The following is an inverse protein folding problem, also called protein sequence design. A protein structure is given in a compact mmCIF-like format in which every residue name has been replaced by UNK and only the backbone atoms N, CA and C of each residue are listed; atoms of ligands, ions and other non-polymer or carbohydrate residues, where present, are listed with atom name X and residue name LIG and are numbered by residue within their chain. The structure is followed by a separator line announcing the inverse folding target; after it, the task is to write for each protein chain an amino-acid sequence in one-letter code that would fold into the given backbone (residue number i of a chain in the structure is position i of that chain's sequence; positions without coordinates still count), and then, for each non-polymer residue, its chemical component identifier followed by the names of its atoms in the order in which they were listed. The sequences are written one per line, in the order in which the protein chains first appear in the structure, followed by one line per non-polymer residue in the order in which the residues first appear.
data_IF_634256808804
#
_entry.id   IF_634256808804
#
_cell.length_a   1.000
_cell.length_b   1.000
_cell.length_c   1.000
_cell.angle_alpha   90.00
_cell.angle_beta   90.00
_cell.angle_gamma   90.00
#
_symmetry.space_group_name_H-M   'P 1'
#
loop_
_entity.id
_entity.type
_entity.pdbx_description
1 polymer ?
#
# COMPACT_ATOMS: atom_id res chain seq x y z
N UNK A 1 5.68 9.54 -11.72
CA UNK A 1 4.68 8.52 -11.09
C UNK A 1 4.28 8.91 -9.54
N UNK A 2 4.77 10.11 -9.47
CA UNK A 2 4.30 11.14 -7.82
C UNK A 2 2.77 10.78 -8.06
N UNK A 3 2.21 11.03 -9.10
CA UNK A 3 0.17 11.00 -9.46
C UNK A 3 -0.11 9.71 -8.71
N UNK A 4 0.61 8.68 -9.15
CA UNK A 4 -0.42 7.55 -9.05
C UNK A 4 0.25 6.71 -7.20
N UNK A 5 1.25 7.50 -6.66
CA UNK A 5 1.63 7.32 -5.42
C UNK A 5 0.32 8.22 -4.69
N UNK A 6 0.11 9.20 -4.92
CA UNK A 6 -1.20 10.20 -4.50
C UNK A 6 -2.21 9.33 -4.93
N UNK A 7 -2.81 9.13 -5.64
CA UNK A 7 -4.24 8.56 -6.07
C UNK A 7 -4.09 7.26 -5.24
N UNK A 8 -2.79 6.09 -4.86
CA UNK A 8 -3.08 5.29 -4.11
C UNK A 8 -3.16 5.29 -3.10
N UNK A 9 -2.85 6.80 -2.03
CA UNK A 9 -2.75 7.24 -0.87
C UNK A 9 -3.75 7.42 -0.42
N UNK A 10 -4.61 8.52 -1.46
CA UNK A 10 -6.07 8.55 -0.97
C UNK A 10 -6.99 7.69 -0.84
N UNK A 11 -6.71 6.58 -2.25
CA UNK A 11 -7.90 5.14 -1.88
C UNK A 11 -7.68 5.12 -0.52
N UNK A 12 -6.37 4.72 0.01
CA UNK A 12 -6.29 4.19 1.53
C UNK A 12 -7.22 4.90 2.52
N UNK A 13 -6.38 6.15 2.23
CA UNK A 13 -6.76 7.17 3.44
C UNK A 13 -8.37 7.51 3.25
N UNK A 14 -9.02 7.32 2.19
CA UNK A 14 -10.38 7.47 2.05
C UNK A 14 -11.06 5.98 2.69
N UNK A 15 -10.95 5.13 2.36
CA UNK A 15 -11.02 3.75 2.46
C UNK A 15 -11.22 3.90 4.67
N UNK A 16 -10.03 4.47 5.29
CA UNK A 16 -9.95 4.31 6.38
C UNK A 16 -11.19 5.50 6.69
N UNK A 17 -11.15 6.65 6.35
CA UNK A 17 -12.41 7.97 6.22
C UNK A 17 -13.68 7.38 6.26
N UNK A 18 -13.73 5.93 5.00
CA UNK A 18 -15.34 5.92 5.22
C UNK A 18 -15.73 4.75 6.30
N UNK A 19 -14.76 4.14 7.00
CA UNK A 19 -15.00 3.40 8.26
C UNK A 19 -15.19 4.59 9.15
N UNK A 20 -15.21 5.82 9.52
CA UNK A 20 -15.29 7.19 10.19
C UNK A 20 -16.70 7.39 10.18
N UNK A 21 -17.62 7.06 8.70
CA UNK A 21 -18.16 8.03 8.75
C UNK A 21 -19.99 6.91 8.79
N UNK A 22 -20.65 8.15 9.11
CA UNK A 22 -22.18 7.09 9.12
C UNK A 22 -23.00 7.10 8.20
N UNK A 23 -23.80 5.52 7.60
CA UNK A 23 -23.80 4.79 6.78
C UNK A 23 -24.81 5.76 6.15
N UNK A 24 -24.81 6.46 4.63
CA UNK A 24 -25.53 7.33 4.24
C UNK A 24 -27.20 6.37 3.97
N UNK A 25 -28.16 7.11 3.74
CA UNK A 25 -29.48 6.86 3.26
C UNK A 25 -28.96 5.91 2.02
N UNK A 26 -29.21 4.64 1.23
CA UNK A 26 -29.05 4.09 0.29
C UNK A 26 -29.22 4.83 -0.78
N UNK A 27 -28.66 4.74 -1.80
CA UNK A 27 -28.81 5.57 -3.10
C UNK A 27 -28.81 6.96 -3.84
N UNK A 28 -28.32 7.56 -2.17
CA UNK A 28 -27.60 8.80 -2.03
C UNK A 28 -26.10 9.25 -2.76
N UNK A 29 -25.65 10.20 -3.28
CA UNK A 29 -24.33 10.74 -4.03
C UNK A 29 -23.62 10.06 -2.62
N UNK A 30 -23.66 10.71 -1.12
CA UNK A 30 -22.93 10.63 -0.15
C UNK A 30 -22.39 8.66 0.07
N UNK A 31 -23.73 8.13 -0.43
CA UNK A 31 -23.70 6.75 0.13
C UNK A 31 -23.10 6.07 -1.14
N UNK A 32 -22.97 6.57 -2.47
CA UNK A 32 -21.86 6.37 -3.44
C UNK A 32 -20.46 6.46 -3.39
N UNK A 33 -20.30 7.60 -2.71
CA UNK A 33 -19.08 8.47 -2.54
C UNK A 33 -18.24 6.93 -1.11
N UNK A 34 -18.94 7.34 0.36
CA UNK A 34 -18.68 6.12 1.20
C UNK A 34 -18.10 4.80 0.37
N UNK A 35 -19.65 4.10 0.04
CA UNK A 35 -19.26 2.50 -0.50
C UNK A 35 -17.70 2.45 -1.66
N UNK A 36 -17.80 3.86 -2.71
CA UNK A 36 -16.78 3.58 -3.46
C UNK A 36 -15.43 3.87 -2.65
N UNK A 37 -15.16 4.31 -1.60
CA UNK A 37 -13.83 4.62 -1.28
C UNK A 37 -13.85 3.44 0.12
N UNK A 38 -15.24 2.63 0.51
CA UNK A 38 -14.91 1.55 1.36
C UNK A 38 -14.12 0.34 0.65
N UNK A 39 -13.93 0.25 -0.82
CA UNK A 39 -13.28 -0.45 -2.01
C UNK A 39 -11.91 0.20 -2.10
N UNK A 40 -11.46 1.28 -1.19
CA UNK A 40 -10.29 2.22 -1.29
C UNK A 40 -9.15 0.98 -0.53
N UNK A 41 -9.08 -0.10 0.04
CA UNK A 41 -8.12 -0.65 -0.08
C UNK A 41 -7.31 -1.16 -1.18
N UNK A 42 -8.01 -1.00 -2.73
CA UNK A 42 -6.94 -1.50 -3.51
C UNK A 42 -5.71 -0.18 -3.90
N UNK A 43 -6.50 0.92 -3.08
CA UNK A 43 -4.67 1.37 -3.04
C UNK A 43 -3.12 0.56 -2.74
N UNK A 44 -3.79 -0.36 -1.85
CA UNK A 44 -2.69 -1.09 -1.76
C UNK A 44 -1.71 -1.96 -2.39
N UNK A 45 -2.87 -2.26 -3.82
CA UNK A 45 -2.10 -2.86 -4.66
C UNK A 45 -1.23 -1.93 -5.35
N UNK A 46 -1.73 -0.65 -6.28
CA UNK A 46 -1.32 0.53 -6.49
C UNK A 46 0.12 0.66 -5.68
N UNK A 47 0.54 0.55 -4.51
CA UNK A 47 1.54 0.56 -4.16
C UNK A 47 2.85 -0.45 -4.05
N UNK A 48 2.21 -1.73 -4.11
CA UNK A 48 2.93 -2.77 -4.03
C UNK A 48 3.33 -3.30 -5.53
N UNK A 49 2.41 -2.71 -6.72
CA UNK A 49 3.07 -3.33 -7.74
C UNK A 49 3.97 -1.77 -8.31
N UNK A 50 3.44 -0.69 -8.28
CA UNK A 50 4.37 0.84 -8.12
C UNK A 50 5.83 0.54 -8.09
N UNK A 51 5.97 -0.38 -6.57
CA UNK A 51 7.14 -0.51 -5.93
C UNK A 51 7.92 -1.46 -7.07
N UNK A 52 7.30 -2.54 -7.10
CA UNK A 52 7.72 -3.69 -8.07
C UNK A 52 9.03 -3.20 -9.37
N UNK A 53 7.60 -2.30 -9.58
CA UNK A 53 8.30 -1.49 -11.22
C UNK A 53 9.36 0.00 -10.58
N UNK A 54 9.11 0.18 -10.17
CA UNK A 54 9.51 1.26 -9.84
C UNK A 54 11.88 0.98 -9.18
N UNK A 55 11.29 0.06 -8.31
CA UNK A 55 12.38 -0.80 -8.13
C UNK A 55 13.31 -1.62 -8.66
N UNK A 56 12.76 -2.66 -9.57
CA UNK A 56 12.92 -3.51 -10.94
C UNK A 56 13.70 -2.43 -11.91
N UNK A 57 13.25 -1.45 -12.60
CA UNK A 57 13.77 -0.35 -13.50
C UNK A 57 15.87 -0.55 -13.52
N UNK A 58 16.36 -0.01 -12.43
CA UNK A 58 17.35 -0.20 -12.62
C UNK A 58 18.21 -1.85 -12.88
N UNK A 59 17.89 -2.59 -12.68
CA UNK A 59 18.31 -3.96 -13.46
C UNK A 59 17.83 -3.87 -14.58
N UNK A 60 16.75 -4.00 -15.22
CA UNK A 60 16.48 -4.22 -16.21
C UNK A 60 17.09 -3.07 -17.20
N UNK A 61 18.06 -1.97 -16.57
CA UNK A 61 18.78 -1.06 -17.66
C UNK A 61 19.98 -1.63 -16.98
N UNK A 62 20.21 -2.73 -16.67
CA UNK A 62 21.80 -3.55 -16.73
C UNK A 62 22.99 -3.20 -15.62
N UNK A 63 22.37 -2.52 -14.82
CA UNK A 63 22.76 -2.37 -13.28
C UNK A 63 23.11 -3.53 -12.52
N UNK A 64 24.60 -3.58 -12.63
CA UNK A 64 25.14 -5.30 -11.95
C UNK A 64 24.50 -5.70 -10.79
N UNK A 65 24.82 -6.89 -10.22
CA UNK A 65 23.94 -7.34 -9.12
C UNK A 65 25.51 -8.22 -8.65
N UNK A 66 25.68 -7.04 -7.79
CA UNK A 66 27.40 -7.23 -6.61
C UNK A 66 27.23 -7.12 -5.13
N UNK A 67 27.56 -7.35 -4.30
CA UNK A 67 27.85 -7.26 -2.85
C UNK A 67 27.33 -6.10 -2.53
N UNK A 68 28.41 -4.92 -3.29
CA UNK A 68 28.01 -3.27 -2.59
C UNK A 68 26.94 -2.91 -3.39
N UNK A 69 26.09 -3.57 -4.50
CA UNK A 69 24.86 -3.07 -5.19
C UNK A 69 23.78 -3.10 -4.18
N UNK A 70 23.79 -4.80 -3.82
CA UNK A 70 23.06 -5.19 -3.02
C UNK A 70 22.84 -4.47 -1.42
N UNK A 71 23.65 -4.46 -1.13
CA UNK A 71 24.15 -3.48 0.38
C UNK A 71 23.54 -1.99 0.20
N UNK A 72 23.47 -0.99 -1.45
CA UNK A 72 23.34 -0.29 -1.64
C UNK A 72 21.96 0.11 -1.52
N UNK A 73 21.09 -1.08 -1.94
CA UNK A 73 19.82 -1.54 -2.21
C UNK A 73 19.02 -1.26 -0.91
N UNK A 74 20.02 -2.78 -0.52
CA UNK A 74 19.21 -2.90 1.45
C UNK A 74 19.19 -1.24 2.27
N UNK A 75 20.53 -0.77 2.30
CA UNK A 75 20.26 0.28 2.72
C UNK A 75 19.55 1.79 2.74
N UNK A 76 18.80 1.82 1.19
CA UNK A 76 18.42 2.43 0.80
C UNK A 76 16.85 2.63 0.95
N UNK A 77 16.40 0.64 1.49
CA UNK A 77 15.33 0.07 1.58
C UNK A 77 14.93 0.49 3.19
N UNK A 78 16.17 0.10 4.29
CA UNK A 78 15.87 0.15 5.62
C UNK A 78 16.07 1.66 5.62
N UNK A 79 16.75 2.57 5.35
CA UNK A 79 16.24 3.67 4.98
C UNK A 79 15.24 4.68 5.41
N UNK A 80 14.58 4.53 4.24
CA UNK A 80 12.77 4.35 3.60
C UNK A 80 12.05 4.07 4.40
N UNK A 81 12.19 3.06 5.19
CA UNK A 81 10.94 2.36 5.83
C UNK A 81 10.91 2.16 6.97
N UNK A 82 12.27 2.09 7.60
CA UNK A 82 12.47 1.41 9.29
C UNK A 82 12.59 2.62 10.17
N UNK A 83 12.86 3.65 9.80
CA UNK A 83 12.87 4.66 10.72
C UNK A 83 11.63 5.34 11.28
N UNK A 84 10.49 5.59 10.31
CA UNK A 84 9.40 6.17 10.10
C UNK A 84 7.92 5.21 10.61
N UNK A 85 8.56 3.53 10.24
CA UNK A 85 8.00 2.39 10.30
C UNK A 85 7.96 2.20 12.03
N UNK A 86 9.01 2.18 12.78
CA UNK A 86 8.90 1.77 13.97
C UNK A 86 9.19 2.76 14.80
N UNK A 87 9.07 4.39 14.07
CA UNK A 87 8.42 5.28 15.33
C UNK A 87 6.74 5.02 15.11
N UNK A 88 6.32 4.97 13.87
CA UNK A 88 4.55 4.75 14.01
C UNK A 88 4.36 3.70 14.58
N UNK A 89 5.07 2.57 15.04
CA UNK A 89 4.64 1.61 15.71
C UNK A 89 4.88 1.25 16.74
N UNK A 90 6.13 1.49 17.40
CA UNK A 90 6.44 1.65 18.77
C UNK A 90 5.54 2.86 19.52
N UNK A 91 5.21 4.35 18.30
CA UNK A 91 4.29 5.59 19.29
C UNK A 91 2.97 5.04 19.29
N UNK A 92 2.74 4.03 18.27
CA UNK A 92 1.10 3.46 18.30
C UNK A 92 0.93 2.69 19.55
N UNK A 93 1.71 2.01 19.88
CA UNK A 93 1.72 0.86 20.70
C UNK A 93 1.71 1.37 22.27
N UNK A 94 3.06 2.72 22.28
CA UNK A 94 3.09 3.13 23.62
C UNK A 94 1.69 4.55 23.55
N UNK A 95 0.98 4.91 22.63
CA UNK A 95 -0.61 5.65 22.57
C UNK A 95 -1.71 4.32 23.14
N UNK A 96 -1.37 3.25 22.80
CA UNK A 96 -2.56 2.36 23.00
C UNK A 96 -2.43 1.81 24.03
N UNK A 97 -1.13 1.63 25.17
CA UNK A 97 -1.44 1.36 26.42
C UNK A 97 -1.70 2.91 27.28
N UNK A 98 -0.82 3.94 26.95
CA UNK A 98 -1.17 5.29 27.82
C UNK A 98 -2.50 5.69 27.69
N UNK A 99 -3.19 6.24 25.99
CA UNK A 99 -3.77 7.35 26.54
C UNK A 99 -5.14 6.14 26.05
N UNK A 100 -5.46 5.18 25.52
CA UNK A 100 -6.54 3.97 25.03
C UNK A 100 -6.74 2.95 26.32
N UNK A 101 -5.96 3.38 27.23
CA UNK A 101 -5.69 2.10 28.61
C UNK A 101 -5.78 0.83 28.16
N UNK A 102 -5.17 0.20 26.65
CA UNK A 102 -5.47 -1.54 26.45
C UNK A 102 -4.10 -2.16 27.21
N UNK A 103 -4.60 -3.12 27.29
CA UNK A 103 -3.67 -3.89 28.62
C UNK A 103 -2.62 -4.21 27.75
N UNK A 104 -1.09 -4.31 28.17
CA UNK A 104 -0.33 -5.52 27.82
C UNK A 104 -0.22 -7.07 28.19
N UNK A 105 -0.17 -7.10 26.98
CA UNK A 105 -0.65 -8.81 27.05
C UNK A 105 0.63 -9.80 26.78
N UNK A 106 0.87 -10.92 26.69
CA UNK A 106 1.75 -11.65 25.92
C UNK A 106 1.62 -11.48 24.45
N UNK A 107 0.11 -11.46 23.68
CA UNK A 107 -0.28 -11.38 22.54
C UNK A 107 0.51 -9.72 22.28
N UNK A 108 0.47 -8.63 22.77
CA UNK A 108 0.87 -7.56 22.65
C UNK A 108 2.59 -7.75 22.20
N UNK A 109 3.16 -8.14 23.18
CA UNK A 109 4.38 -8.51 22.57
C UNK A 109 4.71 -9.46 21.66
N UNK A 110 3.86 -10.28 21.59
CA UNK A 110 4.98 -11.21 20.11
C UNK A 110 4.10 -10.23 18.68
N UNK A 111 2.74 -9.40 18.79
CA UNK A 111 2.53 -8.50 17.80
C UNK A 111 3.63 -7.62 17.64
N UNK A 112 4.08 -7.31 18.65
CA UNK A 112 4.81 -5.82 18.20
C UNK A 112 6.47 -6.36 17.68
N UNK A 113 6.96 -7.89 18.35
CA UNK A 113 7.88 -8.58 17.91
C UNK A 113 8.04 -9.00 16.61
N UNK A 114 6.92 -9.33 15.62
CA UNK A 114 7.07 -9.58 14.79
C UNK A 114 6.68 -8.26 13.73
N UNK A 115 5.92 -7.79 14.07
CA UNK A 115 5.83 -6.29 13.28
C UNK A 115 7.48 -5.57 13.27
N UNK A 116 7.90 -5.73 14.53
CA UNK A 116 9.55 -5.19 14.48
C UNK A 116 10.21 -6.01 13.42
N UNK A 117 10.41 -7.60 13.25
CA UNK A 117 11.34 -8.05 12.76
C UNK A 117 10.15 -8.17 10.62
N UNK A 118 9.33 -7.78 10.56
CA UNK A 118 8.51 -7.20 9.05
C UNK A 118 7.91 -8.89 8.90
N UNK A 119 7.20 -9.68 9.98
CA UNK A 119 6.77 -11.01 9.96
C UNK A 119 5.57 -11.29 10.43
N UNK A 120 4.71 -10.02 10.31
CA UNK A 120 3.99 -10.13 11.13
C UNK A 120 2.32 -10.95 10.31
N UNK A 121 3.13 -11.62 9.24
CA UNK A 121 2.20 -12.11 8.49
C UNK A 121 1.99 -13.98 8.92
N UNK A 122 2.78 -14.09 9.63
CA UNK A 122 2.66 -15.93 9.97
C UNK A 122 1.57 -16.13 10.73
N UNK A 123 1.09 -15.20 11.49
CA UNK A 123 -0.26 -16.38 12.24
C UNK A 123 -1.49 -15.17 11.79
N UNK A 124 -2.31 -15.42 12.51
CA UNK A 124 -3.56 -14.85 12.45
C UNK A 124 -3.36 -13.60 13.74
N UNK A 125 -2.80 -14.39 14.85
CA UNK A 125 -2.73 -13.51 15.87
C UNK A 125 -1.50 -12.19 15.91
N UNK A 126 -0.57 -12.43 15.11
CA UNK A 126 0.52 -11.64 14.90
C UNK A 126 -0.46 -10.53 13.26
N UNK A 127 -0.49 -11.05 12.33
CA UNK A 127 -0.84 -10.10 11.50
C UNK A 127 -0.95 -8.75 11.51
N UNK A 128 -2.08 -8.32 12.32
CA UNK A 128 -1.90 -7.11 12.58
C UNK A 128 -1.06 -6.55 13.70
N UNK A 129 0.07 -5.61 13.61
CA UNK A 129 1.41 -5.85 14.80
C UNK A 129 0.73 -4.75 15.69
N UNK A 130 0.17 -3.76 15.40
CA UNK A 130 -0.61 -3.33 16.71
C UNK A 130 -2.08 -2.53 16.33
N UNK A 131 -2.89 -3.02 17.17
CA UNK A 131 -4.65 -3.20 17.18
C UNK A 131 -4.94 -1.65 16.62
N UNK A 132 -5.10 -0.46 16.91
CA UNK A 132 -5.23 0.76 16.85
C UNK A 132 -4.54 1.08 15.52
N UNK A 133 -3.77 0.56 14.80
CA UNK A 133 -3.31 1.16 13.66
C UNK A 133 -3.08 -0.10 12.60
N UNK A 134 -3.77 -0.77 12.29
CA UNK A 134 -4.14 -2.01 11.93
C UNK A 134 -3.55 -1.78 10.56
N UNK A 135 -3.23 -0.86 9.50
CA UNK A 135 -3.09 -1.17 8.12
C UNK A 135 -0.89 -1.20 8.31
N UNK A 136 -0.45 -1.08 9.57
CA UNK A 136 1.17 -1.71 9.74
C UNK A 136 1.15 -2.77 9.26
N UNK A 137 0.18 -3.63 8.90
CA UNK A 137 0.55 -5.06 8.50
C UNK A 137 1.03 -5.36 7.39
N UNK A 138 0.96 -4.13 6.07
CA UNK A 138 0.91 -4.25 5.12
C UNK A 138 2.46 -3.91 4.77
N UNK A 139 3.51 -3.36 5.78
CA UNK A 139 5.03 -3.23 5.49
C UNK A 139 5.70 -4.15 5.80
N UNK A 140 5.33 -4.84 6.33
CA UNK A 140 5.81 -6.73 6.24
C UNK A 140 5.29 -7.09 4.99
N UNK A 141 4.56 -7.12 4.25
CA UNK A 141 4.57 -7.79 2.57
C UNK A 141 5.46 -6.90 2.02
N UNK A 142 5.33 -5.81 2.26
CA UNK A 142 6.39 -4.90 1.71
C UNK A 142 7.73 -5.05 1.79
N UNK A 143 8.37 -4.98 2.74
CA UNK A 143 9.51 -5.41 3.09
C UNK A 143 9.79 -7.13 2.39
N UNK A 144 9.03 -7.48 2.55
CA UNK A 144 9.12 -9.52 2.31
C UNK A 144 9.75 -9.21 0.28
N UNK A 145 8.43 -8.35 -0.05
CA UNK A 145 8.92 -8.49 -1.33
C UNK A 145 10.40 -7.20 -1.77
N UNK A 146 10.99 -6.46 -0.72
CA UNK A 146 11.94 -5.90 -1.47
C UNK A 146 12.98 -6.89 -1.66
N UNK A 147 12.92 -7.77 0.11
CA UNK A 147 13.91 -8.81 0.34
C UNK A 147 13.78 -9.80 -1.04
N UNK A 148 12.68 -10.01 -1.62
CA UNK A 148 12.76 -11.02 -2.71
C UNK A 148 12.95 -10.81 -4.24
N UNK A 149 13.38 -9.39 -4.17
CA UNK A 149 13.65 -8.55 -5.64
C UNK A 149 15.06 -9.10 -5.94
N UNK A 150 16.19 -8.52 -5.30
CA UNK A 150 17.12 -9.53 -5.69
C UNK A 150 17.46 -11.10 -6.42
N UNK A 151 16.59 -11.49 -5.42
CA UNK A 151 16.32 -13.18 -6.18
C UNK A 151 16.11 -13.68 -7.35
N UNK A 152 14.90 -12.50 -7.66
CA UNK A 152 13.85 -12.15 -8.91
C UNK A 152 14.99 -11.99 -10.14
N UNK A 153 15.61 -10.93 -9.82
CA UNK A 153 16.18 -10.61 -11.02
C UNK A 153 17.87 -11.62 -11.20
N UNK A 154 18.25 -11.92 -10.09
CA UNK A 154 19.52 -12.86 -10.11
C UNK A 154 19.12 -14.21 -11.15
N UNK A 155 17.83 -15.09 -11.25
CA UNK A 155 16.90 -15.73 -11.46
C UNK A 155 16.52 -15.27 -12.80
N UNK A 156 16.57 -13.98 -13.56
CA UNK A 156 16.43 -13.61 -15.08
C UNK A 156 17.69 -13.29 -15.26
N UNK A 157 18.89 -12.89 -14.92
CA UNK A 157 20.06 -13.20 -15.36
C UNK A 157 20.77 -14.50 -15.61
N UNK A 158 20.81 -15.37 -14.63
CA UNK A 158 20.83 -16.91 -14.39
C UNK A 158 20.57 -17.55 -16.13
N UNK A 159 19.25 -17.13 -16.17
CA UNK A 159 18.68 -17.73 -17.42
C UNK A 159 19.14 -16.76 -18.91
N UNK A 160 19.83 -15.74 -18.59
CA UNK A 160 20.02 -14.93 -19.90
C UNK A 160 18.42 -14.51 -20.33
N UNK A 161 17.17 -14.62 -19.53
CA UNK A 161 16.15 -14.85 -20.31
C UNK A 161 15.34 -13.50 -19.21
N UNK A 162 15.83 -12.28 -19.11
CA UNK A 162 15.23 -12.31 -17.55
C UNK A 162 13.49 -11.60 -17.57
N UNK A 163 12.95 -11.08 -18.82
CA UNK A 163 11.03 -11.43 -19.19
C UNK A 163 10.91 -12.69 -19.27
N UNK A 164 11.32 -13.61 -19.42
CA UNK A 164 10.57 -15.43 -19.61
C UNK A 164 11.10 -15.56 -18.09
N UNK A 165 12.01 -15.23 -17.37
CA UNK A 165 12.03 -15.64 -16.08
C UNK A 165 11.22 -15.32 -15.07
N UNK A 166 11.24 -13.59 -14.86
CA UNK A 166 10.08 -13.23 -14.13
C UNK A 166 8.53 -13.45 -14.74
N UNK A 167 8.26 -13.59 -15.45
CA UNK A 167 7.01 -14.19 -16.02
C UNK A 167 6.67 -15.81 -15.48
N UNK A 168 8.16 -16.69 -15.46
CA UNK A 168 7.90 -17.98 -14.89
C UNK A 168 7.76 -18.12 -13.16
N UNK A 169 8.42 -17.05 -12.48
CA UNK A 169 8.09 -16.55 -11.14
C UNK A 169 7.01 -16.42 -10.64
N UNK A 170 6.30 -15.33 -11.82
CA UNK A 170 5.02 -14.89 -11.51
C UNK A 170 3.93 -15.86 -11.52
N UNK A 171 4.33 -16.83 -12.54
CA UNK A 171 3.15 -18.82 -12.55
C UNK A 171 3.68 -19.53 -11.75
N UNK A 172 4.94 -19.41 -11.39
CA UNK A 172 5.14 -20.41 -10.06
C UNK A 172 4.69 -19.57 -8.68
N UNK A 173 4.96 -18.21 -8.48
CA UNK A 173 3.98 -17.34 -7.45
C UNK A 173 2.34 -17.90 -7.10
N UNK A 174 1.85 -17.84 -8.34
CA UNK A 174 0.45 -17.91 -8.68
C UNK A 174 0.21 -19.48 -8.18
N UNK A 175 1.01 -20.25 -8.60
CA UNK A 175 0.72 -21.90 -8.19
C UNK A 175 0.99 -21.97 -6.91
N UNK A 176 2.15 -21.64 -5.89
CA UNK A 176 2.16 -21.33 -4.77
C UNK A 176 0.79 -20.86 -4.00
N UNK A 177 0.44 -19.76 -4.75
CA UNK A 177 -0.97 -18.98 -4.28
C UNK A 177 -2.33 -20.33 -4.47
N UNK A 178 -2.31 -20.72 -5.41
CA UNK A 178 -2.87 -21.72 -6.00
C UNK A 178 -2.83 -22.71 -4.80
N UNK A 179 -1.86 -23.63 -4.40
CA UNK A 179 -2.07 -24.47 -3.58
C UNK A 179 -2.02 -23.91 -1.87
N UNK A 180 -1.75 -22.53 -1.51
CA UNK A 180 -1.92 -22.03 -0.45
C UNK A 180 -3.55 -21.86 -0.20
N UNK A 181 -4.04 -21.48 -1.40
CA UNK A 181 -6.16 -21.30 -0.87
C UNK A 181 -6.51 -23.07 -1.40
N UNK A 182 -6.11 -23.66 -1.59
CA UNK A 182 -6.63 -25.13 -1.86
C UNK A 182 -6.68 -25.53 -0.52
N UNK A 183 -5.21 -25.64 0.30
CA UNK A 183 -4.70 -25.94 1.65
C UNK A 183 -5.21 -25.51 2.72
N UNK A 184 -5.71 -23.73 2.66
CA UNK A 184 -6.05 -22.86 3.78
C UNK A 184 -7.68 -22.95 3.44
N UNK A 185 -8.26 -23.38 4.31
CA UNK A 185 -9.74 -22.99 4.76
C UNK A 185 -9.77 -21.21 5.28
N UNK A 186 -10.21 -20.58 4.67
CA UNK A 186 -10.34 -19.00 5.30
C UNK A 186 -11.58 -19.47 6.50
N UNK A 187 -12.08 -18.49 7.65
CA UNK A 187 -13.01 -18.35 8.29
C UNK A 187 -14.04 -17.90 7.30
N UNK A 188 -15.73 -18.38 8.02
CA UNK A 188 -16.53 -18.03 7.14
C UNK A 188 -16.83 -16.41 7.42
N UNK A 189 -16.78 -15.78 6.06
CA UNK A 189 -17.53 -14.59 6.16
C UNK A 189 -18.57 -14.66 6.88
N UNK A 190 -18.22 -13.97 7.89
CA UNK A 190 -19.39 -13.32 9.37
C UNK A 190 -18.74 -12.38 9.81
N UNK A 191 -19.79 -11.69 10.72
CA UNK A 191 -19.64 -10.76 11.91
C UNK A 191 -18.21 -11.15 12.53
N UNK A 192 -16.84 -10.40 12.51
CA UNK A 192 -15.96 -9.92 13.07
C UNK A 192 -15.76 -9.64 14.37
N UNK A 193 -15.56 -10.19 15.22
CA UNK A 193 -15.53 -9.32 16.83
C UNK A 193 -14.38 -9.44 17.16
N UNK A 194 -13.44 -9.56 16.53
CA UNK A 194 -11.81 -9.26 16.91
C UNK A 194 -10.82 -9.19 15.29
N UNK A 195 -9.65 -8.52 15.83
CA UNK A 195 -8.96 -8.00 14.94
C UNK A 195 -7.94 -9.75 14.26
N UNK A 196 -8.33 -10.54 15.17
CA UNK A 196 -7.81 -12.03 14.77
C UNK A 196 -8.54 -12.94 14.12
N UNK A 197 -10.16 -12.44 14.29
CA UNK A 197 -11.43 -12.96 13.14
C UNK A 197 -11.41 -12.58 11.57
N UNK A 198 -10.94 -11.14 11.71
CA UNK A 198 -10.25 -10.26 10.46
C UNK A 198 -9.78 -11.07 9.76
N UNK A 199 -8.28 -10.81 10.65
CA UNK A 199 -6.80 -11.97 9.77
C UNK A 199 -7.29 -13.18 9.60
N UNK A 200 -7.72 -13.88 10.40
CA UNK A 200 -8.49 -15.50 9.86
C UNK A 200 -9.22 -15.63 8.76
N UNK A 201 -10.40 -14.48 8.20
CA UNK A 201 -11.00 -14.22 7.36
C UNK A 201 -10.12 -13.77 6.03
N UNK A 202 -8.93 -13.07 6.28
CA UNK A 202 -8.01 -12.58 4.98
C UNK A 202 -7.28 -13.68 4.54
N UNK A 203 -6.32 -14.11 5.89
CA UNK A 203 -5.94 -15.34 5.81
C UNK A 203 -6.19 -16.63 5.17
N UNK A 204 -6.40 -17.51 4.12
CA UNK A 204 -4.62 -17.49 3.74
C UNK A 204 -4.87 -16.91 2.09
N UNK A 205 -6.10 -16.20 1.85
CA UNK A 205 -5.63 -15.23 0.83
C UNK A 205 -4.67 -14.09 0.84
N UNK A 206 -4.62 -12.89 1.97
CA UNK A 206 -3.35 -12.09 2.13
C UNK A 206 -2.16 -12.70 2.69
N UNK A 207 -1.25 -12.78 2.13
CA UNK A 207 0.02 -13.64 2.38
C UNK A 207 1.28 -13.77 1.70
N UNK A 208 2.27 -14.02 1.73
CA UNK A 208 3.87 -13.16 1.07
C UNK A 208 3.25 -13.46 -0.84
N UNK A 209 3.35 -14.88 -1.04
CA UNK A 209 2.73 -15.06 -2.19
C UNK A 209 1.43 -14.20 -3.69
N UNK A 210 0.92 -14.18 -2.54
CA UNK A 210 -0.22 -13.34 -3.40
C UNK A 210 0.36 -11.55 -3.42
N UNK A 211 0.99 -11.10 -2.33
CA UNK A 211 1.61 -9.76 -2.43
C UNK A 211 3.19 -10.02 -3.52
N UNK A 212 3.67 -10.90 -3.42
CA UNK A 212 4.97 -11.07 -4.96
C UNK A 212 4.31 -11.03 -6.06
N UNK A 213 2.83 -11.92 -6.11
CA UNK A 213 2.46 -11.80 -7.86
C UNK A 213 2.42 -10.15 -8.29
N UNK A 214 1.46 -9.52 -7.24
CA UNK A 214 1.20 -8.49 -7.60
C UNK A 214 2.40 -7.58 -7.61
N UNK A 215 3.62 -7.36 -7.35
CA UNK A 215 4.82 -6.74 -7.13
C UNK A 215 6.00 -7.42 -8.17
N UNK A 216 5.55 -8.48 -8.94
CA UNK A 216 5.94 -9.08 -10.24
C UNK A 216 5.36 -8.75 -11.04
N UNK A 217 4.05 -8.25 -10.80
CA UNK A 217 3.48 -7.55 -12.36
C UNK A 217 4.53 -6.14 -12.48
N UNK A 218 4.22 -5.71 -11.62
CA UNK A 218 4.86 -4.04 -11.50
C UNK A 218 6.76 -4.41 -12.10
N UNK A 219 8.01 -5.35 -11.81
CA UNK A 219 8.00 -6.03 -12.08
C UNK A 219 8.54 -5.93 -13.58
N UNK A 220 7.14 -6.72 -14.16
CA UNK A 220 7.30 -7.33 -15.64
C UNK A 220 6.82 -5.90 -16.30
N UNK A 221 6.01 -4.97 -15.95
CA UNK A 221 5.55 -3.76 -16.66
C UNK A 221 6.84 -2.70 -16.42
N UNK A 222 7.86 -3.01 -15.52
CA UNK A 222 9.22 -2.06 -16.04
C UNK A 222 9.83 -2.72 -16.59
N UNK A 223 10.14 -4.00 -17.08
CA UNK A 223 10.39 -4.97 -18.24
C UNK A 223 10.38 -4.50 -19.83
N UNK A 224 8.62 -4.54 -19.39
CA UNK A 224 8.03 -4.28 -20.66
C UNK A 224 8.40 -2.47 -21.10
N UNK A 225 8.58 -1.77 -20.01
CA UNK A 225 8.47 -0.69 -20.64
C UNK A 225 9.65 0.11 -21.17
N UNK A 226 10.83 -1.15 -21.30
CA UNK A 226 12.02 -0.68 -22.14
C UNK A 226 11.82 -0.84 -23.52
N UNK A 227 10.42 -1.29 -23.87
CA UNK A 227 11.00 -1.51 -25.66
C UNK A 227 9.65 -0.03 -25.68
N UNK A 228 9.38 0.48 -24.78
CA UNK A 228 8.73 1.63 -25.49
C UNK A 228 8.98 2.83 -25.48
N UNK A 229 9.50 3.52 -26.49
CA UNK A 229 10.11 4.55 -26.45
C UNK A 229 9.44 5.59 -26.02
N UNK A 230 9.93 6.73 -25.18
CA UNK A 230 9.73 7.81 -24.23
C UNK A 230 9.23 9.36 -24.98
N UNK A 231 8.21 8.77 -25.95
CA UNK A 231 7.64 10.51 -26.45
C UNK A 231 6.71 10.93 -25.87
N UNK A 232 6.35 11.79 -25.45
CA UNK A 232 5.57 12.69 -25.21
C UNK A 232 4.12 12.61 -26.30
N UNK A 233 3.17 12.39 -26.20
CA UNK A 233 1.78 12.14 -26.86
C UNK A 233 0.85 12.24 -25.76
N UNK A 234 -0.10 13.12 -26.98
CA UNK A 234 -1.85 12.87 -26.25
C UNK A 234 -2.31 11.95 -26.14
N UNK A 235 -2.15 10.82 -27.24
CA UNK A 235 -2.84 9.33 -27.28
C UNK A 235 -1.86 8.77 -26.16
N UNK A 236 -0.80 9.00 -25.32
CA UNK A 236 -0.69 8.66 -23.88
C UNK A 236 -1.84 9.08 -22.79
N UNK A 237 -2.23 10.15 -23.09
CA UNK A 237 -2.51 10.71 -22.17
C UNK A 237 -4.17 10.23 -21.81
N UNK A 238 -4.60 10.06 -23.63
CA UNK A 238 -5.71 9.11 -23.51
C UNK A 238 -6.12 7.78 -23.25
N UNK A 239 -4.56 7.12 -23.14
CA UNK A 239 -4.68 5.65 -22.35
C UNK A 239 -4.41 6.25 -21.09
N UNK A 240 -4.12 6.95 -20.46
CA UNK A 240 -3.49 7.22 -18.97
C UNK A 240 -4.86 7.60 -18.56
N UNK A 241 -5.76 7.88 -19.01
CA UNK A 241 -7.07 8.65 -18.72
C UNK A 241 -8.19 7.12 -18.62
N UNK A 242 -7.86 6.64 -19.83
CA UNK A 242 -8.55 4.91 -20.04
C UNK A 242 -8.08 4.25 -18.86
N UNK A 243 -6.73 4.09 -18.69
CA UNK A 243 -6.33 3.56 -17.03
C UNK A 243 -6.57 3.51 -15.95
N UNK A 244 -6.72 5.16 -15.87
CA UNK A 244 -7.32 5.32 -14.45
C UNK A 244 -8.69 5.01 -14.19
N UNK A 245 -9.54 5.51 -15.46
CA UNK A 245 -10.61 5.28 -15.70
C UNK A 245 -11.34 3.57 -15.21
N UNK A 246 -10.40 2.68 -15.70
CA UNK A 246 -10.37 1.58 -15.29
C UNK A 246 -9.93 1.13 -13.73
N UNK A 247 -9.00 1.34 -13.65
CA UNK A 247 -8.80 1.54 -11.69
C UNK A 247 -10.09 2.54 -10.81
N UNK A 248 -10.89 3.00 -11.37
CA UNK A 248 -11.61 3.80 -10.46
C UNK A 248 -12.85 2.91 -10.75
N UNK A 249 -13.35 2.12 -11.98
CA UNK A 249 -14.14 1.30 -12.35
C UNK A 249 -14.02 -0.27 -11.49
N UNK A 250 -13.05 -0.66 -11.46
CA UNK A 250 -12.68 -1.65 -10.75
C UNK A 250 -13.10 -1.62 -9.00
N UNK A 251 -12.39 -0.58 -8.64
CA UNK A 251 -12.71 0.12 -7.30
C UNK A 251 -13.98 -0.05 -6.92
N UNK A 252 -14.69 0.74 -7.96
CA UNK A 252 -16.80 0.98 -7.61
C UNK A 252 -17.22 -0.30 -7.73
N UNK A 253 -16.98 -1.12 -8.86
CA UNK A 253 -17.50 -2.21 -9.03
C UNK A 253 -17.00 -3.01 -7.99
N UNK A 254 -16.07 -3.58 -6.85
CA UNK A 254 -15.39 -3.92 -6.18
C UNK A 254 -16.28 -3.66 -4.90
N UNK A 255 -16.92 -2.22 -4.51
CA UNK A 255 -17.21 -1.84 -3.26
C UNK A 255 -18.37 -2.38 -3.13
N UNK A 256 -19.61 -2.88 -4.06
CA UNK A 256 -20.47 -3.78 -3.87
C UNK A 256 -20.96 -5.36 -3.93
N UNK A 257 -20.06 -6.09 -4.41
CA UNK A 257 -19.88 -7.14 -4.70
C UNK A 257 -18.91 -7.72 -3.37
N UNK A 258 -17.83 -7.77 -2.88
CA UNK A 258 -16.62 -8.16 -2.36
C UNK A 258 -15.75 -7.56 -1.60
N UNK A 259 -15.76 -7.05 -0.17
CA UNK A 259 -14.77 -6.26 0.16
C UNK A 259 -13.43 -6.24 -0.04
N UNK A 260 -12.84 -7.30 0.16
CA UNK A 260 -11.36 -7.94 -0.55
C UNK A 260 -11.10 -8.31 -1.98
N UNK A 261 -11.94 -8.70 -2.87
CA UNK A 261 -12.46 -8.36 -4.28
C UNK A 261 -10.85 -9.38 -4.53
N UNK A 262 -11.52 -10.57 -4.22
CA UNK A 262 -10.62 -11.67 -5.09
C UNK A 262 -10.63 -12.39 -6.17
N UNK A 263 -9.64 -12.06 -6.94
CA UNK A 263 -9.28 -12.38 -8.01
C UNK A 263 -9.43 -13.83 -8.28
N UNK A 264 -8.24 -14.16 -9.84
CA UNK A 264 -7.66 -14.86 -9.77
C UNK A 264 -6.93 -15.90 -8.93
N UNK A 265 -6.76 -16.87 -8.48
CA UNK A 265 -6.56 -17.96 -7.49
C UNK A 265 -6.73 -17.13 -5.92
N UNK A 266 -7.70 -16.27 -6.10
CA UNK A 266 -8.00 -15.51 -4.94
C UNK A 266 -6.66 -14.81 -4.45
N UNK A 267 -5.76 -14.15 -5.25
CA UNK A 267 -5.18 -13.14 -5.19
C UNK A 267 -6.18 -11.72 -4.74
N UNK A 268 -5.81 -10.71 -3.77
CA UNK A 268 -6.69 -9.82 -3.13
C UNK A 268 -6.65 -8.61 -4.34
N UNK A 269 -7.45 -7.73 -4.33
CA UNK A 269 -7.68 -6.44 -5.03
C UNK A 269 -7.99 -6.80 -6.51
N UNK A 270 -8.75 -7.76 -6.88
CA UNK A 270 -8.97 -8.49 -8.40
C UNK A 270 -8.47 -8.31 -9.14
N UNK A 271 -7.41 -9.30 -8.94
CA UNK A 271 -6.27 -9.53 -9.67
C UNK A 271 -6.57 -10.42 -11.01
N UNK A 272 -6.35 -10.28 -11.82
CA UNK A 272 -5.18 -9.18 -12.49
C UNK A 272 -5.73 -8.18 -13.17
N UNK A 273 -6.99 -7.84 -13.15
CA UNK A 273 -7.71 -6.83 -13.63
C UNK A 273 -7.13 -5.42 -13.02
N UNK A 274 -7.11 -5.36 -12.09
CA UNK A 274 -6.28 -3.99 -11.10
C UNK A 274 -5.06 -3.95 -11.90
N UNK A 275 -4.75 -5.11 -11.77
CA UNK A 275 -3.14 -4.85 -12.07
C UNK A 275 -2.79 -4.28 -13.45
N UNK A 276 -3.73 -5.18 -14.48
CA UNK A 276 -3.43 -4.33 -15.76
C UNK A 276 -4.48 -3.11 -16.35
N UNK A 277 -4.73 -2.60 -15.58
CA UNK A 277 -5.10 -1.27 -15.19
C UNK A 277 -4.18 -0.24 -14.74
N UNK A 278 -3.15 -0.85 -13.65
CA UNK A 278 -2.14 -0.15 -13.37
C UNK A 278 -0.60 -0.47 -14.04
N UNK A 279 -0.32 -1.48 -14.66
CA UNK A 279 -0.06 -1.21 -16.25
C UNK A 279 0.20 -0.51 -16.91
N UNK A 280 -1.22 -0.54 -17.65
CA UNK A 280 -1.75 0.62 -18.03
C UNK A 280 -0.82 1.93 -18.05
N UNK A 281 -1.44 2.39 -16.75
CA UNK A 281 -1.15 3.57 -16.16
C UNK A 281 0.53 4.05 -15.87
N UNK A 282 1.34 3.28 -15.78
CA UNK A 282 2.32 2.70 -15.39
C UNK A 282 3.30 3.22 -16.90
N UNK A 283 2.62 2.41 -17.86
CA UNK A 283 3.43 2.93 -19.12
C UNK A 283 2.92 4.14 -19.72
N UNK A 284 2.00 4.92 -19.71
CA UNK A 284 1.32 5.67 -20.49
C UNK A 284 1.33 6.97 -19.58
N UNK A 285 1.13 6.85 -18.31
CA UNK A 285 1.54 8.63 -17.61
C UNK A 285 2.84 9.03 -17.84
N UNK A 286 4.23 8.62 -17.97
CA UNK A 286 5.27 9.34 -17.96
C UNK A 286 5.11 10.09 -19.79
N UNK A 287 4.01 9.38 -20.70
CA UNK A 287 4.14 9.55 -21.78
C UNK A 287 2.97 10.40 -22.03
N UNK A 288 2.30 11.00 -21.29
CA UNK A 288 1.66 11.72 -21.47
C UNK A 288 1.96 13.45 -21.40
N UNK A 289 1.37 14.28 -21.96
CA UNK A 289 1.61 15.68 -22.06
C UNK A 289 1.13 16.20 -20.61
N UNK A 290 -0.06 15.93 -20.57
CA UNK A 290 -1.10 16.70 -19.52
C UNK A 290 -0.47 16.27 -17.85
N UNK A 291 -0.38 14.80 -18.26
CA UNK A 291 -0.04 14.02 -17.14
C UNK A 291 0.82 14.23 -16.25
N UNK A 292 2.51 14.55 -17.16
CA UNK A 292 3.70 14.73 -17.10
C UNK A 292 3.79 16.31 -16.48
N UNK A 293 2.90 16.76 -17.14
CA UNK A 293 2.66 18.74 -15.93
C UNK A 293 2.04 18.27 -14.50
N UNK A 294 0.86 17.54 -14.87
CA UNK A 294 0.66 17.67 -13.77
C UNK A 294 0.92 16.68 -12.32
N UNK A 295 1.83 15.28 -12.95
CA UNK A 295 2.72 14.52 -12.07
C UNK A 295 4.60 15.46 -11.69
N UNK A 296 4.25 16.67 -12.36
CA UNK A 296 5.39 17.64 -12.19
C UNK A 296 4.80 18.88 -11.17
N UNK A 297 3.27 18.69 -10.81
CA UNK A 297 3.19 20.01 -10.08
C UNK A 297 3.87 19.98 -8.55
N UNK A 298 3.84 21.01 -7.69
CA UNK A 298 4.49 20.98 -6.51
C UNK A 298 3.18 20.40 -5.87
N UNK A 299 2.25 20.59 -5.78
CA UNK A 299 1.02 19.51 -4.60
C UNK A 299 1.10 18.06 -5.31
N UNK A 300 1.05 17.69 -5.93
CA UNK A 300 1.42 16.44 -6.08
C UNK A 300 2.49 16.23 -6.05
N UNK A 301 4.08 16.63 -6.49
CA UNK A 301 5.36 16.26 -5.74
C UNK A 301 5.05 16.36 -4.23
N UNK A 302 4.61 17.08 -3.35
CA UNK A 302 4.62 17.21 -2.04
C UNK A 302 3.81 16.40 -1.33
N UNK A 303 2.65 16.20 -2.28
CA UNK A 303 1.52 14.91 -1.04
C UNK A 303 2.46 13.45 -1.70
N UNK A 304 3.06 13.52 -2.97
CA UNK A 304 3.61 12.02 -2.99
C UNK A 304 5.12 11.68 -1.65
N UNK A 305 5.84 12.63 -1.91
CA UNK A 305 6.69 12.72 -0.53
C UNK A 305 6.01 12.16 0.66
N UNK A 306 4.79 13.46 0.97
CA UNK A 306 4.22 12.72 2.29
C UNK A 306 3.29 11.11 2.59
N UNK A 307 3.18 10.32 1.06
CA UNK A 307 2.05 9.55 1.10
C UNK A 307 2.56 8.53 2.47
N UNK A 308 3.72 8.17 2.38
CA UNK A 308 4.02 6.95 3.46
C UNK A 308 4.06 7.52 4.83
N UNK A 309 4.37 8.76 5.28
CA UNK A 309 3.75 9.69 6.72
C UNK A 309 2.04 9.19 6.52
N UNK A 310 1.27 9.60 5.28
CA UNK A 310 -0.35 10.11 5.41
C UNK A 310 -0.49 8.30 5.75
N UNK A 311 0.21 7.23 5.26
CA UNK A 311 -0.52 5.81 5.00
C UNK A 311 0.17 5.53 6.64
N UNK A 312 1.26 5.62 7.04
CA UNK A 312 1.80 5.17 8.62
C UNK A 312 0.80 5.82 9.75
N UNK A 313 0.31 7.29 10.12
CA UNK A 313 0.04 7.61 10.91
C UNK A 313 -1.91 7.65 10.87
N UNK A 314 -2.12 7.33 9.44
CA UNK A 314 -3.82 7.75 9.79
C UNK A 314 -4.76 7.48 9.91
N UNK A 315 -4.04 6.30 10.26
CA UNK A 315 -5.46 5.24 11.22
C UNK A 315 -5.30 5.60 12.71
N UNK A 316 -3.97 5.76 13.81
CA UNK A 316 -3.78 6.26 14.91
C UNK A 316 -4.70 7.62 14.66
N UNK A 317 -4.33 8.58 14.03
CA UNK A 317 -4.51 10.24 13.90
C UNK A 317 -6.49 9.91 13.90
N UNK A 318 -6.93 8.81 13.57
CA UNK A 318 -8.73 8.58 13.57
C UNK A 318 -8.80 8.27 14.91
N UNK A 319 -8.08 7.69 15.43
CA UNK A 319 -8.63 6.60 16.59
C UNK A 319 -8.61 8.14 17.30
N UNK A 320 -7.12 8.61 17.53
CA UNK A 320 -7.32 9.65 18.39
C UNK A 320 -8.16 10.63 18.17
N UNK A 321 -8.64 10.89 17.03
CA UNK A 321 -9.90 12.33 16.73
C UNK A 321 -11.22 11.98 17.54
N UNK A 322 -11.31 10.51 16.98
CA UNK A 322 -12.21 9.80 17.95
C UNK A 322 -12.57 10.06 19.65
N UNK A 323 -11.22 9.10 19.81
CA UNK A 323 -11.51 9.22 21.43
C UNK A 323 -11.33 10.53 22.14
N UNK A 324 -10.54 11.21 21.95
CA UNK A 324 -10.12 12.86 22.82
C UNK A 324 -11.47 13.84 22.49
N UNK A 325 -11.73 14.01 21.07
CA UNK A 325 -12.36 15.24 20.22
C UNK A 325 -14.05 14.74 20.04
N UNK A 326 -14.12 13.03 20.65
CA UNK A 326 -15.71 13.03 19.76
C UNK A 326 -16.50 13.29 17.86
N UNK A 327 -15.23 13.15 17.62
CA UNK A 327 -14.92 13.90 16.12
C UNK A 327 -14.85 12.86 14.81
N UNK A 328 -15.07 12.42 14.25
CA UNK A 328 -17.52 11.86 13.97
C UNK A 328 -17.25 10.21 14.35
N UNK A 329 -18.15 10.47 14.83
CA UNK A 329 -19.19 8.87 14.71
C UNK A 329 -20.31 9.01 15.59
N UNK A 330 -21.40 8.73 15.31
CA UNK A 330 -22.86 8.70 16.25
C UNK A 330 -22.98 7.24 16.48
N UNK A 331 -23.29 6.68 17.86
CA UNK A 331 -24.75 6.38 18.18
C UNK A 331 -25.79 7.42 17.56
N UNK A 332 -25.79 8.81 17.54
CA UNK A 332 -26.85 9.56 17.69
C UNK A 332 -27.29 10.48 16.68
N UNK A 333 -26.89 10.15 15.22
CA UNK A 333 -26.50 11.40 14.28
C UNK A 333 -27.28 12.70 13.99
N UNK A 334 -27.01 13.29 13.16
CA UNK A 334 -27.61 14.47 12.45
C UNK A 334 -27.08 15.54 11.75
N UNK A 335 -25.82 15.88 11.86
CA UNK A 335 -25.31 17.00 11.58
C UNK A 335 -24.34 17.02 10.80
N UNK A 336 -24.38 16.43 9.17
CA UNK A 336 -23.51 16.72 8.11
C UNK A 336 -21.98 17.21 7.94
N UNK A 337 -22.87 18.18 8.75
CA UNK A 337 -21.51 19.78 8.37
C UNK A 337 -20.60 19.56 9.85
N UNK A 338 -21.47 18.72 10.94
CA UNK A 338 -20.10 18.53 12.01
C UNK A 338 -19.35 17.49 11.57
N UNK A 339 -19.88 16.22 10.73
CA UNK A 339 -19.20 15.09 10.22
C UNK A 339 -18.14 15.29 9.06
N UNK A 340 -18.68 16.74 8.35
CA UNK A 340 -17.82 16.73 7.26
C UNK A 340 -15.85 17.70 7.92
N UNK A 341 -16.70 18.68 9.05
CA UNK A 341 -15.63 19.24 9.52
C UNK A 341 -15.21 18.68 10.34
N UNK A 342 -15.31 17.61 11.19
CA UNK A 342 -14.26 16.51 12.19
C UNK A 342 -13.58 15.78 11.14
N UNK A 343 -14.20 15.45 9.73
CA UNK A 343 -13.37 14.84 8.70
C UNK A 343 -12.19 15.30 8.09
N UNK A 344 -12.33 16.94 8.09
CA UNK A 344 -11.88 17.74 7.36
C UNK A 344 -10.18 18.11 8.64
N UNK A 345 -10.43 18.31 9.34
CA UNK A 345 -9.85 18.69 10.62
C UNK A 345 -9.13 17.18 10.88
N UNK A 346 -10.07 16.00 10.87
CA UNK A 346 -8.60 15.13 10.88
C UNK A 346 -7.71 14.61 9.91
N UNK A 347 -8.23 15.15 8.59
CA UNK A 347 -7.09 14.73 7.37
C UNK A 347 -5.97 16.01 7.54
N UNK A 348 -6.63 16.86 8.10
CA UNK A 348 -5.35 17.84 8.41
C UNK A 348 -4.42 17.61 9.13
N UNK A 349 -4.56 17.28 10.52
CA UNK A 349 -4.29 16.83 11.36
C UNK A 349 -3.16 16.03 11.03
N UNK A 350 -3.50 14.64 10.02
CA UNK A 350 -2.89 13.42 9.53
C UNK A 350 -1.51 13.85 8.50
N UNK A 351 -2.16 15.50 7.98
CA UNK A 351 -1.15 15.90 6.89
C UNK A 351 0.07 16.41 7.87
N UNK A 352 -0.39 17.17 8.45
CA UNK A 352 0.53 17.89 9.63
C UNK A 352 1.67 16.57 10.54
N UNK A 353 0.80 15.37 10.99
CA UNK A 353 1.73 14.55 11.37
C UNK A 353 2.99 13.93 10.21
N UNK A 354 2.17 13.75 8.96
CA UNK A 354 2.77 13.13 7.63
C UNK A 354 4.13 13.59 7.40
N UNK A 355 3.47 14.87 7.37
CA UNK A 355 4.90 16.59 7.13
C UNK A 355 5.88 16.22 8.31
N UNK A 356 5.31 16.11 9.42
CA UNK A 356 6.29 16.54 10.63
C UNK A 356 7.03 14.64 10.31
N UNK A 357 6.86 13.73 10.28
CA UNK A 357 7.29 12.63 10.21
C UNK A 357 8.03 12.36 9.02
N UNK A 358 7.87 13.30 8.21
CA UNK A 358 8.80 13.80 6.48
C UNK A 358 9.67 14.34 6.97
N UNK A 359 9.65 15.60 7.60
CA UNK A 359 10.76 16.45 7.83
C UNK A 359 11.40 16.00 8.87
N UNK A 360 11.38 15.51 9.96
CA UNK A 360 11.66 15.50 11.81
C UNK A 360 12.64 13.97 11.04
N UNK A 361 12.11 12.97 10.34
CA UNK A 361 12.64 11.05 11.12
C UNK A 361 13.17 10.94 9.12
N UNK A 362 12.10 10.73 8.44
CA UNK A 362 12.52 9.69 6.64
C UNK A 362 13.32 11.07 6.02
N UNK A 363 12.92 12.24 5.71
CA UNK A 363 14.25 12.96 5.25
C UNK A 363 15.63 13.06 5.59
N UNK A 364 16.16 13.54 6.90
CA UNK A 364 17.39 13.30 7.47
C UNK A 364 17.97 11.78 7.64
N UNK A 365 17.20 10.85 7.36
CA UNK A 365 17.96 9.17 7.55
C UNK A 365 17.82 9.14 5.92
N UNK A 366 17.34 9.89 4.91
CA UNK A 366 16.92 9.55 3.49
C UNK A 366 18.14 9.90 2.56
N UNK A 367 18.53 11.12 3.59
CA UNK A 367 19.46 12.02 3.07
C UNK A 367 20.82 11.79 3.54
N UNK A 368 21.25 11.06 4.74
CA UNK A 368 22.49 11.19 4.96
C UNK A 368 22.72 9.95 4.54
N UNK A 369 22.01 8.61 3.75
CA UNK A 369 22.52 7.34 2.91
C UNK A 369 22.72 8.26 1.84
N UNK A 370 22.23 9.37 1.25
CA UNK A 370 22.38 9.86 -0.34
C UNK A 370 23.91 10.19 0.19
N UNK A 371 24.17 11.38 1.09
CA UNK A 371 25.30 12.05 0.98
C UNK A 371 26.95 11.45 1.68
N UNK A 372 26.75 10.23 2.17
CA UNK A 372 27.58 9.10 2.49
C UNK A 372 28.70 8.79 0.51
N UNK A 373 28.04 9.32 -0.21
CA UNK A 373 28.08 8.83 -1.56
C UNK A 373 29.03 9.37 -2.45
N UNK A 374 28.98 10.96 -1.86
CA UNK A 374 29.36 12.42 -2.37
C UNK A 374 30.95 12.20 -1.90
N UNK A 375 31.73 11.07 -0.89
CA UNK A 375 32.44 11.36 -0.05
C UNK A 375 33.09 9.97 -0.59
N UNK A 376 33.10 8.94 -1.01
CA UNK A 376 33.92 8.44 -2.18
C UNK A 376 33.13 7.72 -3.21
#
# INVERSE_FOLDING_TARGET
MNLLRVLACLLVLGHHAAQYLSLPAPGSFQGAIVQFFSAGSFGVAIFIMLSGYLLSRPWWDGLELDSRTLGRYALRRAARIIPAYYLALLGTVLISVVFFEIPVTETTLWRLLAGMAFISFITPETFFPVPVNAPLWTISMEVFCYAALPAVVSVGRWTGKPLAATIGLLCFTLAVQCVVTIAGTPAPAGRAYSLVDVARQWMPNYNPAAFLAIFLCGVLTAGVERYIPRVLSPQADVVALCSLGAIGAVVGLSAGIAPHGYGLFNVPYAFPLIELAIAGALLSLPRGTWFTLLDGSQVVRLLARWSFGIYLWQMLCFEIMRTAFGLPFPPDGQNPLVEGLSMVTSIAVILLVAAGSWHFVERPVISSVRMRRSEV
#
